data_IF_921550529236
#
_entry.id   IF_921550529236
#
_cell.length_a   1.000
_cell.length_b   1.000
_cell.length_c   1.000
_cell.angle_alpha   90.00
_cell.angle_beta   90.00
_cell.angle_gamma   90.00
#
_symmetry.space_group_name_H-M   'P 1'
#
loop_
_entity.id
_entity.type
_entity.pdbx_description
1 polymer ?
#
# COMPACT_ATOMS: atom_id res chain seq x y z
N UNK A 1 -2.31 -23.52 -8.78
CA UNK A 1 -2.17 -22.22 -8.30
C UNK A 1 -2.99 -21.44 -9.59
N UNK A 2 -2.88 -21.19 -10.93
CA UNK A 2 -3.60 -20.27 -11.53
C UNK A 2 -5.51 -20.59 -11.68
N UNK A 3 -5.88 -21.85 -11.08
CA UNK A 3 -7.09 -22.26 -10.99
C UNK A 3 -8.23 -21.65 -9.58
N UNK A 4 -6.78 -22.12 -8.57
CA UNK A 4 -6.87 -21.28 -6.93
C UNK A 4 -7.01 -19.78 -7.68
N UNK A 5 -6.15 -19.16 -8.24
CA UNK A 5 -6.03 -17.85 -8.33
C UNK A 5 -7.25 -17.06 -8.75
N UNK A 6 -7.67 -17.76 -10.05
CA UNK A 6 -8.95 -17.35 -11.12
C UNK A 6 -10.09 -17.69 -10.39
N UNK A 7 -10.43 -18.66 -9.19
CA UNK A 7 -11.73 -18.91 -8.19
C UNK A 7 -11.52 -17.32 -7.16
N UNK A 8 -10.70 -17.10 -7.08
CA UNK A 8 -10.21 -15.78 -5.72
C UNK A 8 -10.20 -14.36 -6.56
N UNK A 9 -9.81 -14.18 -7.58
CA UNK A 9 -9.78 -13.04 -8.33
C UNK A 9 -11.09 -12.22 -9.43
N UNK A 10 -11.90 -14.16 -9.91
CA UNK A 10 -13.09 -13.81 -10.49
C UNK A 10 -12.73 -13.75 -12.04
N UNK A 11 -11.53 -13.21 -12.13
CA UNK A 11 -10.97 -12.66 -13.75
C UNK A 11 -9.96 -13.20 -14.22
N UNK A 12 -9.96 -13.85 -15.03
CA UNK A 12 -8.98 -15.05 -15.70
C UNK A 12 -7.58 -14.69 -16.22
N UNK A 13 -7.77 -13.11 -16.79
CA UNK A 13 -6.17 -12.57 -17.28
C UNK A 13 -5.73 -11.98 -16.06
N UNK A 14 -6.28 -11.22 -14.60
CA UNK A 14 -5.37 -10.87 -13.49
C UNK A 14 -5.20 -12.01 -13.06
N UNK A 15 -5.75 -13.50 -12.85
CA UNK A 15 -5.22 -14.36 -12.31
C UNK A 15 -3.53 -14.90 -13.22
N UNK A 16 -3.77 -14.74 -14.52
CA UNK A 16 -2.50 -15.76 -15.34
C UNK A 16 -1.05 -14.38 -14.98
N UNK A 17 -1.84 -13.15 -15.03
CA UNK A 17 -0.43 -12.37 -14.72
C UNK A 17 -0.28 -12.86 -13.62
N UNK A 18 -1.17 -12.61 -12.52
CA UNK A 18 -0.85 -12.86 -10.88
C UNK A 18 0.28 -13.90 -10.91
N UNK A 19 -0.24 -15.19 -11.51
CA UNK A 19 0.71 -16.60 -11.47
C UNK A 19 1.76 -16.02 -12.33
N UNK A 20 2.10 -15.27 -13.39
CA UNK A 20 3.64 -14.96 -14.12
C UNK A 20 4.17 -14.17 -12.68
N UNK A 21 3.34 -13.25 -12.30
CA UNK A 21 4.83 -12.25 -11.36
C UNK A 21 5.25 -13.41 -10.23
N UNK A 22 4.35 -14.62 -9.75
CA UNK A 22 4.96 -15.51 -8.42
C UNK A 22 5.75 -16.46 -8.82
N UNK A 23 5.67 -16.39 -10.18
CA UNK A 23 6.79 -17.61 -11.11
C UNK A 23 8.52 -16.71 -11.36
N UNK A 24 8.10 -15.17 -11.58
CA UNK A 24 8.82 -14.55 -11.69
C UNK A 24 10.11 -14.57 -10.52
N UNK A 25 9.07 -13.74 -9.57
CA UNK A 25 9.83 -13.61 -7.89
C UNK A 25 10.19 -14.85 -7.61
N UNK A 26 10.04 -16.14 -7.63
CA UNK A 26 10.47 -17.50 -7.01
C UNK A 26 11.74 -17.65 -7.91
N UNK A 27 11.45 -17.36 -9.19
CA UNK A 27 12.60 -17.73 -9.86
C UNK A 27 14.06 -16.62 -9.83
N UNK A 28 13.48 -15.54 -9.42
CA UNK A 28 15.09 -14.73 -8.91
C UNK A 28 14.82 -14.70 -7.56
N UNK A 29 14.57 -15.41 -6.48
CA UNK A 29 15.16 -16.19 -5.29
C UNK A 29 16.74 -16.55 -5.23
N UNK A 30 17.27 -16.02 -5.04
CA UNK A 30 18.55 -16.61 -5.18
C UNK A 30 18.82 -18.15 -4.42
N UNK A 31 18.05 -18.51 -3.57
CA UNK A 31 18.26 -20.00 -3.35
C UNK A 31 16.93 -20.61 -3.41
N UNK A 32 16.38 -21.00 -4.55
CA UNK A 32 15.40 -21.58 -5.23
C UNK A 32 15.24 -22.78 -5.11
N UNK A 33 16.73 -23.19 -5.59
CA UNK A 33 16.58 -24.62 -5.35
C UNK A 33 17.15 -25.61 -4.26
N UNK A 34 17.59 -24.49 -3.08
CA UNK A 34 17.26 -25.49 -1.70
C UNK A 34 16.12 -25.53 -0.91
N UNK A 35 15.09 -25.38 -1.75
CA UNK A 35 14.14 -24.73 -0.91
C UNK A 35 13.13 -26.43 -0.65
N UNK A 36 12.94 -26.54 0.85
CA UNK A 36 12.12 -27.94 1.53
C UNK A 36 10.44 -27.88 0.84
N UNK A 37 10.44 -26.63 1.22
CA UNK A 37 8.95 -26.18 0.91
C UNK A 37 8.46 -25.26 -0.54
N UNK A 38 8.72 -25.82 -2.08
CA UNK A 38 8.37 -24.64 -3.05
C UNK A 38 6.65 -24.56 -3.14
N UNK A 39 6.09 -25.70 -2.55
CA UNK A 39 4.12 -25.39 -2.90
C UNK A 39 4.07 -24.18 -1.63
N UNK A 40 4.47 -24.03 -0.12
CA UNK A 40 3.89 -23.47 0.85
C UNK A 40 4.40 -22.13 0.34
N UNK A 41 5.81 -22.20 -0.44
CA UNK A 41 6.56 -20.94 -0.44
C UNK A 41 6.07 -20.23 -1.97
N UNK A 42 5.56 -20.24 -2.77
CA UNK A 42 5.07 -20.27 -3.94
C UNK A 42 3.02 -19.58 -3.62
N UNK A 43 2.82 -20.41 -2.46
CA UNK A 43 1.32 -19.95 -1.79
C UNK A 43 1.11 -18.96 -1.10
N UNK A 44 2.73 -18.82 -0.17
CA UNK A 44 3.09 -17.35 0.48
C UNK A 44 3.11 -16.25 -0.60
N UNK A 45 3.85 -16.11 -1.50
CA UNK A 45 4.07 -15.19 -2.62
C UNK A 45 2.98 -14.83 -3.11
N UNK A 46 1.71 -16.28 -3.53
CA UNK A 46 0.85 -16.04 -4.22
C UNK A 46 -0.29 -14.82 -3.27
N UNK A 47 -0.18 -15.08 -2.09
CA UNK A 47 -1.16 -14.79 -1.66
C UNK A 47 -1.01 -13.45 -1.15
N UNK A 48 0.66 -12.84 -0.99
CA UNK A 48 0.86 -11.47 -0.92
C UNK A 48 1.27 -11.26 -2.07
N UNK A 49 1.02 -11.28 -3.16
CA UNK A 49 0.80 -10.74 -4.54
C UNK A 49 -0.59 -10.51 -4.61
N UNK A 50 -1.41 -11.33 -4.31
CA UNK A 50 -2.87 -11.10 -4.42
C UNK A 50 -3.34 -10.32 -3.34
N UNK A 51 -2.86 -10.01 -2.29
CA UNK A 51 -3.24 -8.64 -1.23
C UNK A 51 -3.01 -7.68 -2.12
N UNK A 52 -1.49 -7.25 -2.19
CA UNK A 52 -1.31 -6.16 -2.93
C UNK A 52 -2.19 -5.72 -4.34
N UNK A 53 -2.46 -6.89 -5.17
CA UNK A 53 -3.83 -6.57 -6.19
C UNK A 53 -4.62 -5.97 -5.97
N UNK A 54 -5.34 -6.80 -4.62
CA UNK A 54 -6.74 -6.03 -4.09
C UNK A 54 -6.45 -4.62 -3.38
N UNK A 55 -5.77 -4.74 -2.87
CA UNK A 55 -5.22 -3.67 -2.00
C UNK A 55 -4.82 -1.98 -2.69
N UNK A 56 -3.99 -1.90 -4.07
CA UNK A 56 -3.81 -1.33 -5.24
C UNK A 56 -5.44 -1.28 -6.23
N UNK A 57 -5.83 -1.91 -5.95
CA UNK A 57 -7.76 -2.18 -6.98
C UNK A 57 -8.46 -1.29 -6.03
N UNK A 58 -8.67 -1.11 -4.66
CA UNK A 58 -9.26 -0.73 -4.06
C UNK A 58 -9.18 0.68 -3.99
N UNK A 59 -7.62 1.27 -3.47
CA UNK A 59 -6.94 2.53 -4.10
C UNK A 59 -7.79 3.17 -5.74
N UNK A 60 -7.59 2.00 -6.57
CA UNK A 60 -7.74 3.05 -7.82
C UNK A 60 -9.26 3.16 -7.68
N UNK A 61 -10.27 2.52 -7.34
CA UNK A 61 -12.01 2.47 -6.90
C UNK A 61 -12.14 3.52 -6.30
N UNK A 62 -11.83 4.42 -4.83
CA UNK A 62 -11.62 5.25 -4.73
C UNK A 62 -11.56 6.84 -4.92
N UNK A 63 -9.95 6.42 -5.86
CA UNK A 63 -9.42 7.75 -6.56
C UNK A 63 -10.37 7.88 -7.78
N UNK A 64 -10.76 6.81 -8.34
CA UNK A 64 -12.02 6.98 -9.41
C UNK A 64 -13.41 7.82 -8.95
N UNK A 65 -13.89 7.04 -7.85
CA UNK A 65 -14.77 7.64 -6.71
C UNK A 65 -14.73 9.09 -6.67
N UNK A 66 -13.57 9.52 -6.39
CA UNK A 66 -13.12 10.69 -5.85
C UNK A 66 -13.57 11.68 -7.35
N UNK A 67 -12.77 10.62 -8.42
CA UNK A 67 -13.03 11.64 -9.60
C UNK A 67 -14.37 11.77 -10.32
N UNK A 68 -15.21 11.48 -9.95
CA UNK A 68 -16.13 11.13 -10.67
C UNK A 68 -17.63 12.27 -9.69
N UNK A 69 -17.06 12.94 -8.79
CA UNK A 69 -17.48 13.99 -8.08
C UNK A 69 -17.16 15.74 -8.89
N UNK A 70 -15.96 15.20 -9.29
CA UNK A 70 -14.57 16.32 -9.93
C UNK A 70 -15.44 16.73 -11.05
N UNK A 71 -15.47 18.52 -11.59
CA UNK A 71 -15.58 18.66 -12.74
C UNK A 71 -14.81 18.55 -13.61
N UNK A 72 -15.60 17.93 -14.81
CA UNK A 72 -14.69 17.92 -16.06
C UNK A 72 -13.48 18.52 -17.32
N UNK A 73 -13.38 19.54 -15.76
CA UNK A 73 -12.31 20.91 -16.48
C UNK A 73 -11.09 20.88 -15.72
N UNK A 74 -11.28 19.82 -14.70
CA UNK A 74 -10.06 19.69 -13.62
C UNK A 74 -9.37 18.26 -13.50
N UNK A 75 -10.28 16.73 -14.73
CA UNK A 75 -9.80 16.11 -15.05
C UNK A 75 -8.20 15.77 -15.05
N UNK A 76 -7.94 14.70 -14.72
CA UNK A 76 -6.37 14.40 -14.91
C UNK A 76 -6.03 13.48 -16.14
N UNK A 77 -5.29 13.83 -16.76
CA UNK A 77 -4.64 13.12 -18.34
C UNK A 77 -4.43 11.63 -17.85
N UNK A 78 -4.64 10.23 -18.48
CA UNK A 78 -4.60 9.28 -18.57
C UNK A 78 -2.64 9.08 -17.70
N UNK A 79 -2.07 10.01 -18.20
CA UNK A 79 -0.55 9.70 -17.53
C UNK A 79 -0.36 10.35 -16.53
N UNK A 80 -0.93 11.59 -16.26
CA UNK A 80 -1.50 11.98 -14.43
C UNK A 80 -1.66 11.17 -13.68
N UNK A 81 -2.90 10.20 -14.10
CA UNK A 81 -3.48 9.43 -13.79
C UNK A 81 -2.47 8.05 -13.05
N UNK A 82 -1.85 7.48 -14.02
CA UNK A 82 -0.65 6.68 -13.19
C UNK A 82 0.20 7.62 -12.60
N UNK A 83 0.46 8.28 -12.72
CA UNK A 83 1.77 9.12 -11.76
C UNK A 83 0.97 9.20 -10.21
N UNK A 84 -0.39 9.70 -10.50
CA UNK A 84 -0.92 9.98 -9.19
C UNK A 84 -1.25 8.64 -7.95
N UNK A 85 -1.78 7.61 -9.05
CA UNK A 85 -1.94 6.24 -8.66
C UNK A 85 -0.73 5.34 -8.21
N UNK A 86 0.60 5.48 -8.70
CA UNK A 86 1.83 4.83 -8.08
C UNK A 86 2.04 6.33 -6.71
N UNK A 87 2.05 6.98 -6.80
CA UNK A 87 2.32 7.98 -5.96
C UNK A 87 1.61 7.63 -4.33
N UNK A 88 0.10 7.30 -4.57
CA UNK A 88 -0.80 6.83 -4.16
C UNK A 88 -0.19 5.66 -3.66
N UNK A 89 0.06 5.17 -4.11
CA UNK A 89 0.24 3.50 -3.72
C UNK A 89 1.33 3.76 -2.75
N UNK A 90 2.46 4.16 -3.27
CA UNK A 90 3.59 4.44 -2.28
C UNK A 90 3.47 5.17 -0.85
N UNK A 91 3.10 6.12 -0.79
CA UNK A 91 2.34 6.51 0.24
C UNK A 91 1.41 5.41 1.28
N UNK A 92 0.60 4.82 0.51
CA UNK A 92 -0.30 3.82 1.09
C UNK A 92 0.64 2.23 1.83
N UNK A 93 1.93 2.28 1.48
CA UNK A 93 2.88 1.00 1.58
C UNK A 93 3.65 1.56 2.44
N UNK A 94 3.84 2.76 2.68
CA UNK A 94 4.41 3.25 3.94
C UNK A 94 3.54 3.37 5.30
N UNK A 95 2.63 4.10 4.81
CA UNK A 95 1.31 4.30 6.06
C UNK A 95 1.02 2.96 6.45
N UNK A 96 1.05 1.51 5.98
CA UNK A 96 0.78 0.42 6.05
C UNK A 96 2.34 -0.39 7.11
N UNK A 97 3.41 0.07 6.32
CA UNK A 97 4.65 -0.21 7.88
C UNK A 97 4.57 0.44 9.05
N UNK A 98 3.43 1.57 9.18
CA UNK A 98 3.75 2.39 10.29
C UNK A 98 2.81 1.67 11.15
N UNK A 99 3.57 1.62 12.71
CA UNK A 99 2.70 1.29 13.90
C UNK A 99 1.38 2.28 14.07
N UNK A 100 -0.02 1.87 14.42
CA UNK A 100 -1.25 2.70 14.00
C UNK A 100 -1.17 3.52 14.93
N UNK A 101 -0.41 3.46 15.98
CA UNK A 101 -0.19 4.86 17.06
C UNK A 101 0.72 5.96 16.29
N UNK A 102 1.69 5.54 15.04
CA UNK A 102 2.19 6.52 14.31
C UNK A 102 1.32 6.77 13.42
N UNK A 103 1.12 6.21 12.66
CA UNK A 103 0.03 6.46 11.47
C UNK A 103 -1.24 7.28 12.34
N UNK A 104 -1.61 7.18 13.24
CA UNK A 104 -2.40 8.25 14.02
C UNK A 104 -2.33 9.66 13.91
N UNK A 105 -1.20 9.66 14.87
CA UNK A 105 -0.50 10.87 15.07
C UNK A 105 0.19 11.76 13.78
N UNK A 106 0.42 11.06 12.57
CA UNK A 106 0.94 11.40 11.29
C UNK A 106 -0.32 11.91 10.42
N UNK A 107 -1.54 11.33 10.41
CA UNK A 107 -2.64 11.86 9.65
C UNK A 107 -3.76 12.89 10.33
N UNK A 108 -3.56 12.91 11.83
CA UNK A 108 -3.79 13.90 12.40
C UNK A 108 -3.26 15.32 12.36
N UNK A 109 -1.79 15.50 12.36
CA UNK A 109 -0.97 16.45 11.98
C UNK A 109 -1.34 16.85 10.26
N UNK A 110 -1.06 15.83 9.26
CA UNK A 110 -1.34 16.44 7.99
C UNK A 110 -2.41 15.88 7.48
N UNK A 111 -3.32 15.76 7.52
CA UNK A 111 -4.65 15.71 6.75
C UNK A 111 -5.73 16.62 8.18
N UNK A 112 -5.56 16.53 9.16
CA UNK A 112 -6.34 17.51 9.41
C UNK A 112 -5.97 18.57 10.64
N UNK A 113 -4.55 18.95 9.90
CA UNK A 113 -3.41 20.25 10.61
C UNK A 113 -3.74 20.32 11.76
N UNK A 114 -3.48 19.43 12.83
CA UNK A 114 -3.43 19.38 14.12
C UNK A 114 -2.01 19.57 14.93
N UNK A 115 -2.28 20.66 15.72
CA UNK A 115 -0.84 20.69 16.24
C UNK A 115 -0.39 19.83 17.37
N UNK A 116 0.82 19.25 17.75
CA UNK A 116 1.35 18.34 18.65
C UNK A 116 0.61 18.44 19.94
N UNK A 117 0.27 19.44 20.76
CA UNK A 117 -0.61 19.95 21.52
C UNK A 117 -1.94 19.02 21.65
N UNK A 118 -2.70 19.53 20.49
CA UNK A 118 -4.07 19.26 20.12
C UNK A 118 -3.98 17.34 19.98
N UNK A 119 -2.95 17.04 19.37
CA UNK A 119 -3.33 15.30 19.01
C UNK A 119 -2.85 14.61 20.37
N UNK A 120 -1.74 15.38 21.38
CA UNK A 120 -1.66 15.01 22.71
C UNK A 120 -2.66 14.90 23.76
N UNK A 121 -3.68 16.06 23.23
CA UNK A 121 -4.99 15.60 23.87
C UNK A 121 -5.82 14.91 23.60
N UNK A 122 -5.41 14.54 22.50
CA UNK A 122 -6.84 13.64 21.56
C UNK A 122 -6.50 12.47 21.86
N UNK A 123 -5.48 12.07 21.93
CA UNK A 123 -5.02 10.65 22.13
C UNK A 123 -4.58 9.90 23.54
N UNK A 124 -4.64 11.13 24.43
CA UNK A 124 -4.51 10.95 25.76
C UNK A 124 -3.01 10.34 25.89
N UNK A 125 -2.25 11.61 25.29
CA UNK A 125 -0.57 10.81 25.25
C UNK A 125 0.24 12.03 25.79
N UNK A 126 1.53 11.90 26.15
CA UNK A 126 2.36 12.82 26.50
C UNK A 126 2.81 13.67 24.91
N UNK A 127 2.90 14.96 24.79
CA UNK A 127 3.23 15.43 23.59
C UNK A 127 4.83 15.54 22.62
N UNK A 128 5.66 14.74 24.06
CA UNK A 128 6.97 13.88 23.58
C UNK A 128 6.83 13.40 23.06
N UNK A 129 5.77 12.06 23.31
CA UNK A 129 5.48 10.92 22.61
C UNK A 129 4.96 11.17 21.08
N UNK A 130 4.22 12.06 21.12
CA UNK A 130 3.23 12.73 19.46
C UNK A 130 5.22 13.37 19.18
N UNK A 131 5.78 13.46 19.32
CA UNK A 131 7.28 14.60 18.71
C UNK A 131 7.79 13.48 17.96
N UNK A 132 8.43 11.94 19.07
CA UNK A 132 8.54 11.17 19.09
C UNK A 132 7.92 10.00 17.71
N UNK A 133 7.02 9.88 17.68
CA UNK A 133 5.71 9.31 16.37
C UNK A 133 5.90 10.08 15.55
N UNK A 134 5.31 11.54 15.22
CA UNK A 134 6.23 11.89 14.28
C UNK A 134 7.57 12.14 13.67
N UNK A 135 8.53 11.90 14.00
CA UNK A 135 9.98 12.30 13.83
C UNK A 135 10.01 10.24 13.21
N UNK A 136 9.45 9.40 13.51
CA UNK A 136 9.32 7.86 13.22
C UNK A 136 8.64 8.01 12.09
N UNK A 137 7.51 8.86 11.70
CA UNK A 137 6.34 8.50 10.44
C UNK A 137 7.43 9.19 9.35
N UNK A 138 8.55 10.60 9.80
CA UNK A 138 8.66 11.39 8.83
C UNK A 138 10.17 10.82 8.03
N UNK A 139 10.68 10.08 8.98
CA UNK A 139 11.81 9.42 8.93
C UNK A 139 11.02 7.98 7.86
N UNK A 140 10.10 7.51 7.91
CA UNK A 140 9.58 6.43 6.60
C UNK A 140 8.90 7.23 5.84
N UNK A 141 8.50 8.50 5.50
CA UNK A 141 8.63 8.77 4.52
C UNK A 141 10.02 9.60 3.80
N UNK A 142 10.45 9.94 4.60
CA UNK A 142 12.38 9.46 3.36
C UNK A 142 12.73 8.56 2.75
N UNK A 143 12.01 7.62 3.47
CA UNK A 143 13.06 6.10 2.86
C UNK A 143 12.06 5.70 1.37
N UNK A 144 10.80 6.82 1.46
CA UNK A 144 10.59 6.77 -0.07
C UNK A 144 11.05 7.33 -1.42
N UNK A 145 11.90 7.95 -0.94
CA UNK A 145 13.05 9.02 -1.95
C UNK A 145 14.20 8.56 -2.69
N UNK A 146 14.12 7.08 -2.21
CA UNK A 146 14.93 6.16 -2.94
C UNK A 146 14.75 4.84 -3.52
#
# INVERSE_FOLDING_TARGET
MLGWLRRKLGCGDHAADLTQDTFVQVMSAAHAQEMHEPRAYLTVIAKRLMFNFWRRRDLEQAYLDALAVMPDEHAPSQEDRVIVLEALTQVDLMLASLPEKVKQVFLLNQLHEMTYAEIAVQLGMPVITVRRYMKRALQACLQLEH
#
